data_IF_006485010591
#
_entry.id   IF_006485010591
#
_cell.length_a   1.000
_cell.length_b   1.000
_cell.length_c   1.000
_cell.angle_alpha   90.00
_cell.angle_beta   90.00
_cell.angle_gamma   90.00
#
_symmetry.space_group_name_H-M   'P 1'
#
loop_
_entity.id
_entity.type
_entity.pdbx_description
1 polymer ?
#
# COMPACT_ATOMS: atom_id res chain seq x y z
N UNK A 1 19.52 -35.23 24.18
CA UNK A 1 18.31 -35.46 22.68
C UNK A 1 17.06 -34.25 22.91
N UNK A 2 17.24 -33.46 24.21
CA UNK A 2 16.14 -32.52 24.64
C UNK A 2 16.24 -31.73 22.98
N UNK A 3 17.31 -30.84 22.42
CA UNK A 3 17.79 -30.09 21.59
C UNK A 3 17.22 -30.28 20.48
N UNK A 4 17.10 -31.39 19.37
CA UNK A 4 16.27 -31.77 18.46
C UNK A 4 14.71 -31.42 18.26
N UNK A 5 14.25 -31.81 19.54
CA UNK A 5 12.74 -31.90 19.94
C UNK A 5 12.07 -30.45 20.17
N UNK A 6 13.06 -29.40 20.98
CA UNK A 6 12.84 -28.02 20.85
C UNK A 6 12.80 -27.79 19.20
N UNK A 7 13.72 -27.88 18.65
CA UNK A 7 13.78 -26.92 17.15
C UNK A 7 13.15 -27.45 16.48
N UNK A 8 12.25 -28.70 16.55
CA UNK A 8 11.21 -28.92 15.73
C UNK A 8 9.95 -27.90 16.28
N UNK A 9 9.78 -27.78 17.22
CA UNK A 9 8.78 -27.26 17.72
C UNK A 9 8.77 -25.51 17.24
N UNK A 10 9.49 -24.96 17.37
CA UNK A 10 9.78 -23.94 16.61
C UNK A 10 10.00 -23.34 15.02
N UNK A 11 10.07 -24.43 14.29
CA UNK A 11 10.48 -24.95 13.06
C UNK A 11 8.61 -24.82 12.62
N UNK A 12 7.99 -25.21 13.34
CA UNK A 12 5.98 -25.72 13.10
C UNK A 12 5.25 -24.52 13.32
N UNK A 13 6.30 -23.19 14.42
CA UNK A 13 5.30 -22.04 15.03
C UNK A 13 5.77 -21.23 13.58
N UNK A 14 6.97 -21.17 12.76
CA UNK A 14 7.31 -20.34 12.09
C UNK A 14 6.58 -20.22 10.87
N UNK A 15 6.70 -21.62 10.26
CA UNK A 15 5.95 -22.08 9.01
C UNK A 15 4.22 -21.20 9.26
N UNK A 16 3.75 -21.36 10.28
CA UNK A 16 2.03 -20.69 10.19
C UNK A 16 2.15 -19.24 10.04
N UNK A 17 2.94 -18.80 10.44
CA UNK A 17 3.27 -17.33 10.42
C UNK A 17 3.32 -17.35 8.88
N UNK A 18 3.76 -18.03 7.75
CA UNK A 18 4.00 -17.49 6.50
C UNK A 18 2.57 -17.79 5.96
N UNK A 19 1.95 -18.47 5.96
CA UNK A 19 0.36 -18.68 5.36
C UNK A 19 -0.91 -17.34 5.73
N UNK A 20 -0.07 -16.73 6.21
CA UNK A 20 -1.48 -15.01 7.14
C UNK A 20 -1.17 -14.38 5.86
N UNK A 21 0.13 -14.55 5.01
CA UNK A 21 -0.19 -13.81 3.55
C UNK A 21 -0.68 -13.34 2.83
N UNK A 22 -1.26 -14.59 1.73
CA UNK A 22 -2.37 -14.36 0.59
C UNK A 22 -3.93 -14.51 1.27
N UNK A 23 -4.29 -14.82 2.64
CA UNK A 23 -5.51 -14.06 2.75
C UNK A 23 -5.88 -13.12 3.40
N UNK A 24 -4.69 -12.33 3.84
CA UNK A 24 -5.01 -10.76 4.33
C UNK A 24 -4.84 -10.30 3.40
N UNK A 25 -4.07 -10.42 2.35
CA UNK A 25 -3.55 -9.23 1.16
C UNK A 25 -5.69 -9.46 0.55
N UNK A 26 -5.66 -10.59 0.55
CA UNK A 26 -6.73 -11.02 -0.61
C UNK A 26 -8.08 -9.93 0.12
N UNK A 27 -8.20 -9.89 1.35
CA UNK A 27 -9.19 -9.12 2.71
C UNK A 27 -9.38 -7.80 1.99
N UNK A 28 -7.59 -7.51 2.34
CA UNK A 28 -7.18 -5.91 1.92
C UNK A 28 -7.63 -5.50 0.49
N UNK A 29 -7.49 -5.97 -0.39
CA UNK A 29 -7.78 -6.11 -2.26
C UNK A 29 -9.17 -5.71 -2.01
N UNK A 30 -10.26 -6.72 -1.66
CA UNK A 30 -11.48 -6.65 -1.37
C UNK A 30 -12.01 -5.10 -0.84
N UNK A 31 -11.72 -5.06 0.32
CA UNK A 31 -11.83 -3.82 1.20
C UNK A 31 -11.70 -2.82 0.41
N UNK A 32 -10.74 -2.54 -0.58
CA UNK A 32 -9.81 -1.57 -1.07
C UNK A 32 -11.20 -1.57 -2.60
N UNK A 33 -11.36 -2.09 -2.72
CA UNK A 33 -12.55 -2.57 -4.09
C UNK A 33 -13.67 -2.07 -3.37
N UNK A 34 -14.60 -2.55 -2.74
CA UNK A 34 -15.62 -1.59 -1.86
C UNK A 34 -16.12 -0.60 -1.58
N UNK A 35 -14.50 0.01 -1.50
CA UNK A 35 -14.51 1.30 -1.17
C UNK A 35 -14.23 2.29 -2.28
N UNK A 36 -13.83 1.78 -3.45
CA UNK A 36 -13.52 2.39 -4.44
C UNK A 36 -14.91 2.59 -5.11
N UNK A 37 -15.78 1.14 -5.70
CA UNK A 37 -17.44 0.88 -5.52
C UNK A 37 -17.83 1.86 -5.10
N UNK A 38 -18.14 2.38 -3.72
CA UNK A 38 -18.89 3.60 -3.03
C UNK A 38 -18.55 4.44 -3.35
N UNK A 39 -17.31 4.61 -3.62
CA UNK A 39 -16.86 6.28 -4.08
C UNK A 39 -17.37 6.18 -5.35
N UNK A 40 -17.37 5.80 -6.57
CA UNK A 40 -18.06 5.66 -8.05
C UNK A 40 -19.22 5.87 -7.68
N UNK A 41 -20.17 4.95 -7.10
CA UNK A 41 -21.65 5.03 -6.94
C UNK A 41 -22.01 6.61 -6.42
N UNK A 42 -21.28 6.83 -5.28
CA UNK A 42 -21.40 8.36 -4.87
C UNK A 42 -21.00 9.72 -6.05
N UNK A 43 -19.90 9.34 -7.02
CA UNK A 43 -20.27 10.31 -7.88
C UNK A 43 -20.60 10.72 -9.15
N UNK A 44 -22.02 9.64 -8.49
CA UNK A 44 -23.40 9.36 -9.53
C UNK A 44 -23.18 8.45 -10.82
N UNK A 45 -22.16 7.53 -10.51
CA UNK A 45 -21.46 6.27 -11.55
C UNK A 45 -22.08 5.07 -11.31
N UNK A 46 -23.47 4.40 -12.41
CA UNK A 46 -24.03 3.16 -12.17
C UNK A 46 -23.10 2.10 -12.62
N UNK A 47 -23.25 1.43 -11.28
CA UNK A 47 -22.77 0.04 -11.72
C UNK A 47 -22.58 -0.92 -13.00
N UNK A 48 -21.95 -1.46 -13.24
CA UNK A 48 -21.90 -2.20 -14.21
C UNK A 48 -21.95 -1.32 -15.59
N UNK A 49 -21.48 -0.09 -15.62
CA UNK A 49 -21.92 0.82 -17.23
C UNK A 49 -19.78 0.97 -17.41
N UNK A 50 -19.60 1.38 -18.55
CA UNK A 50 -17.85 1.60 -18.91
C UNK A 50 -17.41 2.95 -17.84
N UNK A 51 -18.33 4.01 -17.67
CA UNK A 51 -18.01 4.81 -17.30
C UNK A 51 -17.50 4.67 -15.49
N UNK A 52 -18.90 3.47 -14.93
CA UNK A 52 -17.97 2.81 -13.54
C UNK A 52 -16.89 2.47 -13.46
N UNK A 53 -16.75 1.28 -14.46
CA UNK A 53 -15.77 0.99 -14.53
C UNK A 53 -14.53 1.89 -15.13
N UNK A 54 -14.36 3.09 -15.56
CA UNK A 54 -13.53 3.79 -16.06
C UNK A 54 -13.09 4.80 -14.87
N UNK A 55 -14.11 4.66 -13.64
CA UNK A 55 -14.20 5.75 -12.30
C UNK A 55 -13.41 4.50 -11.64
N UNK A 56 -13.36 3.54 -11.70
CA UNK A 56 -12.60 2.16 -10.71
C UNK A 56 -11.10 2.39 -10.90
N UNK A 57 -10.90 2.60 -12.10
CA UNK A 57 -9.69 2.18 -12.98
C UNK A 57 -8.70 3.58 -13.01
N UNK A 58 -9.15 4.56 -12.58
CA UNK A 58 -9.08 6.03 -12.29
C UNK A 58 -8.32 6.04 -10.93
N UNK A 59 -9.46 5.80 -9.83
CA UNK A 59 -9.00 5.88 -8.70
C UNK A 59 -7.81 4.56 -8.04
N UNK A 60 -7.94 3.54 -9.11
CA UNK A 60 -6.70 2.71 -9.13
C UNK A 60 -5.27 3.53 -9.20
N UNK A 61 -5.33 3.95 -10.66
CA UNK A 61 -4.49 5.23 -11.05
C UNK A 61 -3.65 5.98 -9.55
N UNK A 62 -4.81 6.72 -9.18
CA UNK A 62 -4.30 7.91 -8.66
C UNK A 62 -4.01 7.58 -7.54
N UNK A 63 -3.73 6.01 -7.02
CA UNK A 63 -3.47 5.35 -5.69
C UNK A 63 -1.98 5.21 -6.51
N UNK A 64 -1.52 4.51 -7.38
CA UNK A 64 -0.26 3.85 -7.79
C UNK A 64 0.38 5.42 -8.23
N UNK A 65 0.25 6.46 -8.76
CA UNK A 65 0.48 8.00 -8.59
C UNK A 65 0.83 8.09 -7.26
N UNK A 66 0.19 8.05 -6.14
CA UNK A 66 0.09 8.94 -4.80
C UNK A 66 1.58 7.75 -3.99
N UNK A 67 1.82 6.22 -4.10
CA UNK A 67 2.45 5.35 -3.64
C UNK A 67 3.51 5.79 -4.52
N UNK A 68 3.95 6.40 -5.74
CA UNK A 68 4.95 6.63 -6.42
C UNK A 68 5.66 8.10 -5.72
N UNK A 69 4.60 8.78 -5.52
CA UNK A 69 4.92 10.28 -5.15
C UNK A 69 5.22 9.85 -3.79
N UNK A 70 4.83 9.22 -3.01
CA UNK A 70 5.41 9.24 -1.44
C UNK A 70 6.30 8.42 -1.57
N UNK A 71 6.72 7.52 -2.96
CA UNK A 71 8.24 6.53 -2.75
C UNK A 71 9.38 7.43 -3.10
N UNK A 72 9.07 8.54 -3.75
CA UNK A 72 9.95 9.29 -4.05
C UNK A 72 10.13 11.27 -2.93
N UNK A 73 9.19 10.98 -2.08
CA UNK A 73 9.41 11.84 -1.41
C UNK A 73 9.93 10.68 0.09
N UNK A 74 9.88 9.97 0.24
CA UNK A 74 10.76 9.20 1.32
C UNK A 74 11.66 9.02 1.25
N UNK A 75 12.23 8.93 -0.51
CA UNK A 75 13.81 8.78 -1.11
C UNK A 75 14.78 9.98 -1.11
N UNK A 76 13.60 11.29 -1.29
CA UNK A 76 14.09 12.80 -0.84
C UNK A 76 13.67 13.26 0.32
N UNK A 77 13.52 12.57 1.19
CA UNK A 77 13.52 13.11 2.78
C UNK A 77 14.98 13.42 2.90
N UNK A 78 14.87 14.53 4.19
CA UNK A 78 16.08 14.61 4.64
C UNK A 78 16.37 13.40 5.97
N UNK A 79 17.73 13.37 6.11
CA UNK A 79 18.41 12.32 6.89
C UNK A 79 17.61 13.01 8.22
N UNK A 80 17.16 12.04 8.89
CA UNK A 80 16.71 12.18 10.55
C UNK A 80 17.82 12.37 11.63
N UNK A 81 18.82 12.31 10.81
CA UNK A 81 20.65 11.90 11.83
C UNK A 81 21.21 12.82 11.51
N UNK A 82 20.88 13.57 10.67
CA UNK A 82 21.56 14.82 10.04
C UNK A 82 20.87 16.25 10.11
N UNK A 83 20.55 16.77 10.91
CA UNK A 83 19.66 18.05 10.52
C UNK A 83 19.07 19.03 9.43
N UNK A 84 18.36 19.62 9.24
CA UNK A 84 18.01 20.12 7.78
C UNK A 84 18.96 20.88 7.43
N UNK A 85 19.88 20.04 6.23
CA UNK A 85 20.70 20.85 5.23
C UNK A 85 20.50 22.42 5.00
N UNK A 86 21.55 23.19 5.49
CA UNK A 86 21.16 24.66 5.11
C UNK A 86 21.82 24.71 3.23
N UNK A 87 20.37 23.72 2.04
CA UNK A 87 20.90 24.10 1.12
C UNK A 87 20.06 24.06 0.06
N UNK A 88 18.75 23.42 0.41
CA UNK A 88 17.96 22.74 -0.42
C UNK A 88 16.23 24.08 -0.14
N UNK A 89 16.98 25.36 -0.90
CA UNK A 89 15.65 26.23 -0.87
C UNK A 89 14.88 25.90 -2.39
N UNK A 90 14.41 25.61 -2.62
CA UNK A 90 13.63 25.36 -4.07
C UNK A 90 13.70 26.65 -4.54
N UNK A 91 14.08 26.69 -5.42
CA UNK A 91 13.98 27.99 -6.40
C UNK A 91 12.61 28.27 -7.02
N UNK A 92 11.81 29.19 -5.93
CA UNK A 92 10.46 29.51 -6.73
C UNK A 92 10.53 30.42 -7.88
N UNK A 93 11.20 30.08 -9.28
CA UNK A 93 10.45 30.48 -10.12
C UNK A 93 9.48 31.33 -10.26
N UNK A 94 9.25 32.53 -10.35
CA UNK A 94 7.96 33.26 -10.42
C UNK A 94 7.42 32.98 -11.96
#
# INVERSE_FOLDING_TARGET
MHILKGGLAVALLLALTACASPQEEAARMAAQQQADEAECEKLGFTPGSEAFSNCMLKLKEIRAQEENTRALRRANAPSPWWGPYPGYRPYRYW
#
